data_IF_471460694815
#
_entry.id   IF_471460694815
#
_cell.length_a   1.000
_cell.length_b   1.000
_cell.length_c   1.000
_cell.angle_alpha   90.00
_cell.angle_beta   90.00
_cell.angle_gamma   90.00
#
_symmetry.space_group_name_H-M   'P 1'
#
loop_
_entity.id
_entity.type
_entity.pdbx_description
1 polymer ?
#
# COMPACT_ATOMS: atom_id res chain seq x y z
N UNK A 1 -12.42 -5.14 -11.53
CA UNK A 1 -12.14 -3.69 -11.41
C UNK A 1 -10.47 -3.46 -12.01
N UNK A 2 -10.98 -3.34 -13.48
CA UNK A 2 -9.64 -3.34 -14.30
C UNK A 2 -9.33 -1.90 -15.26
N UNK A 3 -10.40 -1.00 -15.42
CA UNK A 3 -11.09 -0.23 -16.00
C UNK A 3 -10.43 1.31 -15.56
N UNK A 4 -10.66 2.01 -15.62
CA UNK A 4 -10.05 3.89 -15.48
C UNK A 4 -10.65 4.04 -13.78
N UNK A 5 -11.28 3.57 -13.50
CA UNK A 5 -12.44 3.87 -12.01
C UNK A 5 -11.37 3.03 -11.32
N UNK A 6 -11.08 1.85 -11.96
CA UNK A 6 -10.19 0.77 -10.73
C UNK A 6 -8.78 0.97 -10.51
N UNK A 7 -7.84 1.94 -11.50
CA UNK A 7 -7.15 3.16 -11.53
C UNK A 7 -6.97 4.22 -10.61
N UNK A 8 -7.68 4.92 -10.66
CA UNK A 8 -8.62 5.97 -10.79
C UNK A 8 -8.19 5.70 -8.52
N UNK A 9 -9.17 4.78 -8.19
CA UNK A 9 -9.05 4.09 -6.74
C UNK A 9 -7.71 3.77 -6.75
N UNK A 10 -6.86 2.80 -6.84
CA UNK A 10 -5.80 2.52 -7.15
C UNK A 10 -4.62 3.37 -6.42
N UNK A 11 -4.79 4.23 -7.57
CA UNK A 11 -3.72 6.09 -7.35
C UNK A 11 -4.38 6.22 -6.17
N UNK A 12 -5.29 6.75 -5.78
CA UNK A 12 -5.67 7.49 -4.56
C UNK A 12 -5.43 6.52 -3.35
N UNK A 13 -5.77 5.20 -3.26
CA UNK A 13 -5.16 4.45 -1.94
C UNK A 13 -3.65 4.58 -2.21
N UNK A 14 -2.88 4.68 -3.10
CA UNK A 14 -1.36 4.81 -3.52
C UNK A 14 -0.86 5.89 -2.97
N UNK A 15 -1.68 7.01 -3.17
CA UNK A 15 -1.32 8.52 -2.41
C UNK A 15 -1.06 8.57 -1.20
N UNK A 16 -2.26 7.53 -0.48
CA UNK A 16 -2.81 7.51 1.04
C UNK A 16 -1.30 6.86 1.96
N UNK A 17 -0.64 5.89 1.06
CA UNK A 17 0.19 4.93 1.57
C UNK A 17 1.53 5.80 1.58
N UNK A 18 1.57 6.04 0.73
CA UNK A 18 2.78 7.39 0.40
C UNK A 18 3.07 8.34 1.20
N UNK A 19 1.77 8.93 1.78
CA UNK A 19 2.02 10.03 2.81
C UNK A 19 1.45 9.13 4.24
N UNK A 20 1.66 7.72 4.23
CA UNK A 20 1.98 7.10 5.78
C UNK A 20 0.59 6.30 6.32
N UNK A 21 -0.47 6.89 5.34
CA UNK A 21 -1.92 5.78 5.91
C UNK A 21 -1.43 4.38 5.60
N UNK A 22 -1.41 3.44 6.72
CA UNK A 22 -1.40 1.90 6.63
C UNK A 22 -2.50 1.49 6.14
N UNK A 23 -2.17 0.47 5.19
CA UNK A 23 -3.00 -0.29 3.96
C UNK A 23 -4.20 -0.63 4.60
N UNK A 24 -3.66 -1.58 6.30
CA UNK A 24 -5.04 -2.18 6.82
C UNK A 24 -6.02 -0.92 7.30
N UNK A 25 -6.43 0.38 7.56
CA UNK A 25 -7.09 1.46 7.73
C UNK A 25 -7.63 1.76 6.71
N UNK A 26 -7.02 1.28 5.47
CA UNK A 26 -7.26 2.05 4.47
C UNK A 26 -8.66 1.47 3.83
N UNK A 27 -8.13 -0.55 4.11
CA UNK A 27 -9.28 -1.17 4.01
C UNK A 27 -10.12 -1.36 4.78
N UNK A 28 -9.99 -1.27 5.73
CA UNK A 28 -11.21 -0.85 6.72
C UNK A 28 -11.93 -0.17 6.40
N UNK A 29 -11.62 1.10 5.86
CA UNK A 29 -12.23 2.42 6.06
C UNK A 29 -13.40 2.39 4.41
N UNK A 30 -12.17 1.13 3.74
CA UNK A 30 -13.44 0.91 2.30
C UNK A 30 -14.11 -0.20 2.76
N UNK A 31 -14.52 -0.55 3.95
CA UNK A 31 -15.26 -1.82 4.09
C UNK A 31 -14.91 -3.25 3.81
N UNK A 32 -13.44 -3.35 3.32
CA UNK A 32 -12.95 -4.31 2.31
C UNK A 32 -11.78 -5.37 2.81
N UNK A 33 -11.56 -6.39 2.86
CA UNK A 33 -10.47 -7.30 3.66
C UNK A 33 -9.21 -7.12 3.98
N UNK A 34 -8.41 -7.14 4.56
CA UNK A 34 -7.66 -6.36 5.03
C UNK A 34 -5.89 -6.12 3.97
N UNK A 35 -6.51 -7.14 2.76
CA UNK A 35 -5.37 -7.72 1.69
C UNK A 35 -6.09 -6.99 0.23
N UNK A 36 -6.67 -6.12 0.49
CA UNK A 36 -7.71 -5.74 -0.70
C UNK A 36 -6.70 -4.19 -1.38
N UNK A 37 -6.51 -3.69 -0.41
CA UNK A 37 -5.43 -2.79 -0.69
C UNK A 37 -4.29 -3.50 -1.61
N UNK A 38 -3.42 -4.29 -0.95
CA UNK A 38 -2.47 -4.97 -1.91
C UNK A 38 -2.66 -5.24 -3.55
N UNK A 39 -4.06 -6.04 -3.24
CA UNK A 39 -4.64 -6.69 -4.45
C UNK A 39 -5.11 -5.80 -5.40
N UNK A 40 -5.30 -4.39 -5.40
CA UNK A 40 -6.07 -3.37 -6.01
C UNK A 40 -4.94 -2.78 -6.39
N UNK A 41 -3.80 -2.82 -5.53
CA UNK A 41 -2.27 -2.03 -6.13
C UNK A 41 -1.91 -3.09 -7.56
N UNK A 42 -1.76 -3.95 -6.90
CA UNK A 42 -1.17 -5.28 -7.83
C UNK A 42 -2.07 -5.62 -8.78
N UNK A 43 -3.26 -5.19 -8.98
CA UNK A 43 -3.62 -5.44 -10.33
C UNK A 43 -3.50 -3.97 -11.33
N UNK A 44 -2.84 -2.98 -10.66
CA UNK A 44 -2.96 -1.85 -11.37
C UNK A 44 -1.13 -1.44 -11.82
N UNK A 45 0.02 -2.34 -11.81
CA UNK A 45 1.17 -2.10 -11.26
C UNK A 45 1.76 -1.16 -10.52
N UNK A 46 0.93 -1.10 -9.40
CA UNK A 46 1.11 0.47 -8.20
C UNK A 46 1.55 0.04 -7.39
N UNK A 47 2.40 -1.02 -7.30
CA UNK A 47 2.95 -1.62 -6.22
C UNK A 47 3.52 -1.04 -5.36
N UNK A 48 3.73 -0.02 -4.08
CA UNK A 48 4.87 0.26 -3.08
C UNK A 48 5.65 -0.40 -3.15
N UNK A 49 7.15 0.61 -4.01
CA UNK A 49 8.10 0.53 -3.88
C UNK A 49 8.48 -0.19 -2.34
N UNK A 50 9.13 -1.90 -1.94
CA UNK A 50 9.33 -1.69 -0.88
C UNK A 50 9.91 -0.91 -0.51
N UNK A 51 9.68 -0.37 0.76
CA UNK A 51 9.64 0.88 1.15
C UNK A 51 11.45 0.46 2.17
N UNK A 52 12.63 1.04 1.72
CA UNK A 52 13.84 0.65 2.06
C UNK A 52 13.50 0.58 3.68
N UNK A 53 13.10 -0.75 4.02
CA UNK A 53 13.20 -1.12 5.58
C UNK A 53 14.86 0.40 6.03
N UNK A 54 14.27 1.11 6.87
CA UNK A 54 15.37 1.77 7.13
C UNK A 54 16.03 0.41 8.53
N UNK A 55 17.16 0.48 7.86
CA UNK A 55 17.79 -0.48 8.48
C UNK A 55 18.12 0.04 10.02
N UNK A 56 16.95 -1.03 10.47
CA UNK A 56 17.49 -1.19 12.02
C UNK A 56 19.07 -1.91 11.80
N UNK A 57 19.94 -1.30 11.61
CA UNK A 57 21.36 -2.10 12.19
C UNK A 57 20.99 -1.66 13.38
N UNK A 58 20.34 -3.26 13.91
CA UNK A 58 20.86 -3.47 15.44
C UNK A 58 22.51 -3.63 15.39
N UNK A 59 23.12 -2.23 15.91
CA UNK A 59 24.31 -2.45 15.91
C UNK A 59 24.73 -3.26 17.39
N UNK A 60 25.15 -4.47 16.95
CA UNK A 60 25.66 -5.46 17.77
C UNK A 60 26.97 -5.15 17.64
N UNK A 61 27.23 -4.84 18.58
CA UNK A 61 28.98 -4.08 19.31
C UNK A 61 29.20 -5.29 19.80
N UNK A 62 30.45 -6.03 18.80
CA UNK A 62 30.77 -6.94 19.21
C UNK A 62 32.58 -6.41 19.73
#
# INVERSE_FOLDING_TARGET
>A
MRGDEGRALASACRALVDDGVPMLTLARDLGRGATWVNFILECHDLRPAPHPIKSTARRTRV
#
